data_IF_667485018231
#
_entry.id   IF_667485018231
#
_cell.length_a   1.000
_cell.length_b   1.000
_cell.length_c   1.000
_cell.angle_alpha   90.00
_cell.angle_beta   90.00
_cell.angle_gamma   90.00
#
_symmetry.space_group_name_H-M   'P 1'
#
loop_
_entity.id
_entity.type
_entity.pdbx_description
1 polymer ?
#
# COMPACT_ATOMS: atom_id res chain seq x y z
N UNK A 1 -18.19 18.61 14.99
CA UNK A 1 -16.46 18.59 14.81
C UNK A 1 -15.96 19.72 15.10
N UNK A 2 -14.93 20.30 15.75
CA UNK A 2 -14.96 22.03 16.53
C UNK A 2 -13.40 22.52 15.96
N UNK A 3 -13.33 23.19 15.57
CA UNK A 3 -11.71 23.41 14.54
C UNK A 3 -10.55 23.38 15.66
N UNK A 4 -10.81 23.73 16.75
CA UNK A 4 -9.72 23.92 17.41
C UNK A 4 -9.33 22.67 18.14
N UNK A 5 -9.89 21.61 17.79
CA UNK A 5 -9.19 20.21 18.05
C UNK A 5 -8.39 19.51 17.03
N UNK A 6 -8.26 20.43 16.40
CA UNK A 6 -7.44 19.77 14.88
C UNK A 6 -5.57 20.21 15.07
N UNK A 7 -4.87 19.66 15.43
CA UNK A 7 -3.34 19.51 15.62
C UNK A 7 -3.14 19.33 14.06
N UNK A 8 -2.64 19.92 13.13
CA UNK A 8 -2.14 20.07 11.91
C UNK A 8 -0.73 19.85 11.84
N UNK A 9 0.03 18.63 11.27
CA UNK A 9 1.26 18.06 11.65
C UNK A 9 2.36 18.75 9.55
N UNK A 10 3.01 19.62 9.28
CA UNK A 10 4.09 19.12 8.28
C UNK A 10 5.29 18.16 8.20
N UNK A 11 4.98 17.29 7.49
CA UNK A 11 6.21 16.68 7.37
C UNK A 11 7.55 17.75 7.41
N UNK A 12 8.88 17.39 7.90
CA UNK A 12 9.57 17.35 8.30
C UNK A 12 10.59 16.77 6.76
N UNK A 13 10.86 18.18 5.42
CA UNK A 13 11.68 17.45 4.70
C UNK A 13 13.39 16.99 4.75
N UNK A 14 13.84 17.75 5.87
CA UNK A 14 15.02 17.24 6.34
C UNK A 14 14.94 16.05 7.54
N UNK A 15 14.07 15.36 7.86
CA UNK A 15 13.56 14.34 8.51
C UNK A 15 12.42 13.69 7.62
N UNK A 16 12.95 13.25 6.49
CA UNK A 16 11.60 11.72 6.03
C UNK A 16 11.63 10.73 6.59
N UNK A 17 10.17 10.53 6.88
CA UNK A 17 9.78 9.25 7.73
C UNK A 17 9.86 8.27 6.54
N UNK A 18 11.21 7.26 6.75
CA UNK A 18 10.92 6.06 5.96
C UNK A 18 9.99 4.99 6.58
N UNK A 19 9.12 4.42 6.14
CA UNK A 19 8.49 3.41 6.26
C UNK A 19 9.91 1.79 6.76
N UNK A 20 9.29 1.10 7.62
CA UNK A 20 9.75 -0.05 7.92
C UNK A 20 10.50 -0.74 7.06
N UNK A 21 9.15 -0.92 6.20
CA UNK A 21 9.40 -1.57 4.58
C UNK A 21 10.86 -1.59 3.99
N UNK A 22 11.78 -2.76 4.21
CA UNK A 22 12.69 -2.74 3.14
C UNK A 22 12.39 -2.82 2.27
N UNK A 23 12.17 -1.82 1.06
CA UNK A 23 12.39 -1.93 -0.04
C UNK A 23 13.38 -2.91 -1.33
N UNK A 24 14.52 -2.26 -0.84
CA UNK A 24 15.46 -3.48 -1.72
C UNK A 24 15.37 -5.06 -1.59
N UNK A 25 14.92 -5.25 -0.85
CA UNK A 25 14.38 -6.61 -0.67
C UNK A 25 13.34 -7.00 -1.42
N UNK A 26 12.19 -6.29 -1.42
CA UNK A 26 10.47 -6.40 -2.17
C UNK A 26 11.29 -6.55 -3.25
N UNK A 27 11.98 -5.43 -3.88
CA UNK A 27 12.61 -5.77 -5.69
C UNK A 27 13.37 -6.27 -6.10
N UNK A 28 13.97 -6.99 -5.39
CA UNK A 28 14.87 -8.48 -5.60
C UNK A 28 14.15 -9.82 -5.67
N UNK A 29 12.81 -9.53 -5.12
CA UNK A 29 11.62 -11.01 -5.13
C UNK A 29 11.15 -10.94 -6.27
N UNK A 30 11.03 -12.25 -6.90
CA UNK A 30 10.13 -12.84 -8.34
C UNK A 30 8.73 -12.54 -7.42
N UNK A 31 8.35 -12.70 -8.74
CA UNK A 31 6.40 -12.16 -8.65
C UNK A 31 5.71 -13.43 -7.63
N UNK A 32 6.02 -14.68 -7.83
CA UNK A 32 6.06 -16.17 -7.06
C UNK A 32 5.97 -16.08 -5.42
N UNK A 33 7.17 -15.50 -5.35
CA UNK A 33 7.51 -14.95 -3.90
C UNK A 33 6.49 -14.19 -3.66
N UNK A 34 6.58 -12.80 -3.95
CA UNK A 34 5.41 -11.68 -3.39
C UNK A 34 4.50 -12.33 -3.14
N UNK A 35 3.72 -13.00 -4.24
CA UNK A 35 2.77 -13.89 -4.28
C UNK A 35 2.38 -14.66 -2.77
N UNK A 36 3.32 -15.46 -2.34
CA UNK A 36 3.42 -16.28 -1.31
C UNK A 36 3.79 -15.17 -0.22
N UNK A 37 4.24 -14.28 -0.24
CA UNK A 37 4.29 -13.77 0.90
C UNK A 37 2.75 -12.52 1.24
N UNK A 38 1.99 -12.30 -0.13
CA UNK A 38 0.99 -11.58 0.53
C UNK A 38 -0.03 -12.69 0.63
N UNK A 39 0.06 -13.69 0.21
CA UNK A 39 -0.69 -14.72 0.84
C UNK A 39 -0.56 -15.14 2.39
N UNK A 40 0.76 -15.18 2.74
CA UNK A 40 0.84 -15.55 4.28
C UNK A 40 0.55 -14.44 5.45
N UNK A 41 0.14 -12.89 4.50
CA UNK A 41 -0.23 -12.17 5.27
C UNK A 41 -1.48 -12.22 5.98
N UNK A 42 -1.89 -12.27 7.65
CA UNK A 42 -3.40 -12.36 7.85
C UNK A 42 -4.41 -11.01 7.58
N UNK A 43 -3.77 -9.68 7.92
CA UNK A 43 -4.11 -8.72 7.76
C UNK A 43 -4.45 -8.13 6.47
N UNK A 44 -3.89 -8.65 5.06
CA UNK A 44 -3.70 -8.08 3.77
C UNK A 44 -3.84 -9.21 2.81
N UNK A 45 -4.73 -10.08 3.03
CA UNK A 45 -4.74 -11.18 1.88
C UNK A 45 -5.17 -10.27 0.44
N UNK A 46 -4.47 -11.19 -0.49
CA UNK A 46 -5.09 -11.00 -1.98
C UNK A 46 -6.50 -11.71 -2.59
N UNK A 47 -7.04 -10.92 -2.94
CA UNK A 47 -8.16 -10.70 -3.32
C UNK A 47 -8.21 -12.10 -4.47
N UNK A 48 -9.43 -12.90 -3.97
CA UNK A 48 -9.43 -13.71 -5.19
C UNK A 48 -9.64 -13.16 -6.47
N UNK A 49 -9.62 -14.02 -7.47
CA UNK A 49 -10.11 -13.75 -9.24
C UNK A 49 -10.94 -13.56 -9.28
N UNK A 50 -12.45 -14.20 -8.76
CA UNK A 50 -13.79 -13.59 -8.61
C UNK A 50 -14.01 -12.61 -8.21
N UNK A 51 -13.47 -12.14 -6.86
CA UNK A 51 -13.86 -10.24 -6.34
C UNK A 51 -12.69 -9.74 -7.61
N UNK A 52 -11.96 -9.78 -7.92
CA UNK A 52 -11.31 -9.02 -8.75
C UNK A 52 -11.92 -8.80 -10.06
N UNK A 53 -12.83 -9.77 -10.67
CA UNK A 53 -13.74 -10.09 -12.41
C UNK A 53 -14.74 -8.87 -11.73
N UNK A 54 -15.21 -8.29 -10.39
CA UNK A 54 -16.29 -7.74 -10.05
C UNK A 54 -15.48 -5.46 -10.49
N UNK A 55 -14.46 -5.84 -10.09
CA UNK A 55 -13.98 -4.17 -11.12
C UNK A 55 -13.67 -4.33 -12.17
N UNK A 56 -13.88 -2.82 -12.58
CA UNK A 56 -13.76 -2.15 -14.11
C UNK A 56 -13.10 -1.22 -13.90
N UNK A 57 -12.28 -1.35 -15.07
CA UNK A 57 -10.74 -0.49 -15.38
C UNK A 57 -11.08 1.25 -15.68
N UNK A 58 -10.81 1.92 -14.77
CA UNK A 58 -11.81 3.70 -14.79
C UNK A 58 -10.50 4.18 -15.85
N UNK A 59 -10.60 3.93 -17.08
CA UNK A 59 -9.74 5.15 -17.91
C UNK A 59 -9.99 6.66 -17.51
N UNK A 60 -9.43 6.99 -16.77
CA UNK A 60 -9.13 8.62 -16.94
C UNK A 60 -8.74 9.30 -17.78
N UNK A 61 -9.32 9.60 -19.05
CA UNK A 61 -8.40 10.69 -19.77
C UNK A 61 -7.69 11.67 -19.34
N UNK A 62 -6.79 11.78 -19.29
CA UNK A 62 -5.79 12.59 -19.55
C UNK A 62 -5.57 14.26 -20.29
#
# INVERSE_FOLDING_TARGET
MNENNITRVKLDPKNPSYGKTNWEKVKAMTEEEIQQAAKADPDCLPLSQQELSEFSSVSVKQ
#
